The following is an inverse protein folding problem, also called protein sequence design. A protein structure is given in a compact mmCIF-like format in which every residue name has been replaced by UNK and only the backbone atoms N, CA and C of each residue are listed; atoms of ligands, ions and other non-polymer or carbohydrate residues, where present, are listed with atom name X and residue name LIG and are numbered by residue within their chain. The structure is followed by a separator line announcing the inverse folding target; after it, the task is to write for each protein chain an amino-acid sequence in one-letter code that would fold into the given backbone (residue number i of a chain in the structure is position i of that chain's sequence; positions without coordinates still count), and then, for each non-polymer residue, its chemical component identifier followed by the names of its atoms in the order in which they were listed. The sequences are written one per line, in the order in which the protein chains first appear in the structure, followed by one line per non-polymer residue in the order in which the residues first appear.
data_IF_719542849438
#
_entry.id   IF_719542849438
#
_cell.length_a   1.000
_cell.length_b   1.000
_cell.length_c   1.000
_cell.angle_alpha   90.00
_cell.angle_beta   90.00
_cell.angle_gamma   90.00
#
_symmetry.space_group_name_H-M   'P 1'
#
loop_
_entity.id
_entity.type
_entity.pdbx_description
1 polymer ?
#
# COMPACT_ATOMS: atom_id res chain seq x y z
N UNK A 1 -16.86 35.46 4.79
CA UNK A 1 -16.24 34.38 5.93
C UNK A 1 -16.87 35.10 7.06
N UNK A 2 -17.18 33.69 7.89
CA UNK A 2 -18.00 33.86 9.34
C UNK A 2 -16.44 33.31 10.48
N UNK A 3 -16.93 34.21 11.53
CA UNK A 3 -15.62 34.07 12.43
C UNK A 3 -16.58 33.91 13.84
N UNK A 4 -16.28 33.22 14.75
CA UNK A 4 -16.93 33.61 16.28
C UNK A 4 -15.73 34.10 16.73
N UNK A 5 -16.16 34.41 18.28
CA UNK A 5 -15.09 35.39 19.03
C UNK A 5 -14.10 34.41 19.10
N UNK A 6 -13.75 33.66 19.98
CA UNK A 6 -12.82 32.13 19.52
C UNK A 6 -11.95 32.23 18.69
N UNK A 7 -12.74 32.17 17.20
CA UNK A 7 -11.36 32.26 16.22
C UNK A 7 -10.63 33.89 15.55
N UNK A 8 -11.53 35.03 16.20
CA UNK A 8 -11.32 36.39 16.00
C UNK A 8 -9.79 36.30 17.03
N UNK A 9 -9.53 35.40 18.51
CA UNK A 9 -8.88 35.81 19.61
C UNK A 9 -7.92 34.98 19.19
N UNK A 10 -8.00 33.47 18.30
CA UNK A 10 -6.93 32.53 17.63
C UNK A 10 -6.30 32.99 17.02
N UNK A 11 -7.08 34.19 15.94
CA UNK A 11 -6.02 34.84 14.87
C UNK A 11 -5.03 35.95 15.26
N UNK A 12 -5.54 36.37 15.84
CA UNK A 12 -4.78 37.59 17.01
C UNK A 12 -3.43 37.38 17.67
N UNK A 13 -4.27 35.94 18.29
CA UNK A 13 -3.05 35.39 18.91
C UNK A 13 -2.07 34.43 17.99
N UNK A 14 -2.60 34.32 16.69
CA UNK A 14 -1.20 33.53 15.75
C UNK A 14 0.03 34.00 15.78
N UNK A 15 0.88 33.73 15.86
CA UNK A 15 2.30 33.76 15.75
C UNK A 15 3.09 33.46 14.42
N UNK A 16 2.75 32.15 14.69
CA UNK A 16 3.21 31.27 13.35
C UNK A 16 2.00 31.22 12.19
N UNK A 17 2.52 30.77 11.19
CA UNK A 17 1.61 29.98 9.92
C UNK A 17 1.25 28.66 10.06
N UNK A 18 0.03 28.40 10.21
CA UNK A 18 -0.01 27.43 10.35
C UNK A 18 -0.12 26.24 9.20
N UNK A 19 0.41 26.56 8.37
CA UNK A 19 1.02 25.61 7.13
C UNK A 19 1.97 25.55 6.93
N UNK A 20 3.15 26.92 6.50
CA UNK A 20 4.56 26.64 6.52
C UNK A 20 5.51 26.36 8.15
N UNK A 21 4.88 26.81 9.15
CA UNK A 21 5.47 26.95 10.50
C UNK A 21 5.95 28.34 10.78
N UNK A 22 6.26 28.77 9.69
CA UNK A 22 7.27 29.76 9.71
C UNK A 22 6.76 30.96 10.48
N UNK A 23 7.09 32.58 11.32
CA UNK A 23 6.87 33.07 11.99
C UNK A 23 5.79 34.26 10.68
N UNK A 24 4.24 34.19 11.13
CA UNK A 24 4.08 35.99 10.47
C UNK A 24 3.99 36.81 10.45
N UNK A 25 4.15 37.51 11.06
CA UNK A 25 4.74 38.98 10.98
C UNK A 25 3.37 39.92 10.38
N UNK A 26 3.85 41.09 9.65
CA UNK A 26 2.63 41.32 8.96
C UNK A 26 2.10 40.96 8.20
N UNK A 27 2.08 39.47 7.35
CA UNK A 27 1.52 38.98 6.24
C UNK A 27 0.80 38.45 6.69
N UNK A 28 -0.23 38.28 8.22
CA UNK A 28 -0.86 37.42 8.21
C UNK A 28 -2.02 37.83 7.89
N UNK A 29 -2.60 36.66 7.16
CA UNK A 29 -3.71 36.87 6.60
C UNK A 29 -4.83 35.55 7.23
N UNK A 30 -5.93 35.78 6.79
CA UNK A 30 -7.57 34.64 7.54
C UNK A 30 -7.97 34.02 6.37
N UNK A 31 -7.25 32.45 6.53
CA UNK A 31 -7.94 31.71 6.03
C UNK A 31 -9.09 30.87 5.75
N UNK A 32 -10.15 30.82 4.92
CA UNK A 32 -11.30 30.17 5.34
C UNK A 32 -11.71 29.30 4.20
N UNK A 33 -12.95 28.63 4.59
CA UNK A 33 -13.63 27.36 3.89
C UNK A 33 -14.46 28.34 2.78
N UNK A 34 -13.79 28.01 0.91
CA UNK A 34 -15.00 28.79 -0.10
C UNK A 34 -16.24 27.94 -0.03
N UNK A 35 -16.71 27.11 0.48
CA UNK A 35 -18.19 26.54 0.90
C UNK A 35 -18.69 27.28 1.97
N UNK A 36 -18.51 26.61 3.01
CA UNK A 36 -19.02 27.06 4.26
C UNK A 36 -19.29 28.58 4.85
N UNK A 37 -17.53 29.29 4.14
CA UNK A 37 -17.22 30.66 4.66
C UNK A 37 -16.67 30.65 6.12
N UNK A 38 -16.54 29.42 6.88
CA UNK A 38 -15.73 29.40 8.09
C UNK A 38 -14.24 29.83 8.15
N UNK A 39 -14.02 30.54 9.33
CA UNK A 39 -12.93 30.72 9.54
C UNK A 39 -11.83 29.17 9.80
N UNK A 40 -10.76 29.37 9.14
CA UNK A 40 -9.89 28.07 9.28
C UNK A 40 -8.79 28.49 9.98
N UNK A 41 -8.01 28.97 9.80
CA UNK A 41 -6.24 29.32 10.49
C UNK A 41 -5.90 30.70 9.92
N UNK A 42 -4.85 31.14 10.70
CA UNK A 42 -3.90 32.30 10.00
C UNK A 42 -2.97 31.81 9.31
N UNK A 43 -2.47 32.43 8.17
CA UNK A 43 -1.13 31.84 7.00
C UNK A 43 -0.98 33.27 6.53
N UNK A 44 0.58 33.34 6.32
CA UNK A 44 0.94 34.06 4.68
C UNK A 44 0.43 34.42 4.10
N UNK A 45 -0.16 35.10 3.35
CA UNK A 45 -0.63 35.58 2.34
C UNK A 45 -0.17 34.39 0.59
N UNK A 46 1.30 34.24 0.49
CA UNK A 46 1.47 32.86 -0.31
C UNK A 46 1.08 31.86 0.40
N UNK A 47 1.29 31.46 1.32
CA UNK A 47 0.44 30.25 2.11
C UNK A 47 -1.07 30.06 1.84
N UNK A 48 -1.92 31.15 2.18
CA UNK A 48 -3.25 31.21 1.65
C UNK A 48 -3.42 30.74 -0.12
N UNK A 49 -3.19 31.44 -0.68
CA UNK A 49 -2.86 31.44 -2.34
C UNK A 49 -2.45 30.02 -2.93
N UNK A 50 -1.48 29.24 -2.26
CA UNK A 50 -1.78 28.41 -2.49
C UNK A 50 -3.11 27.16 -2.38
N UNK A 51 -3.42 27.33 -1.10
CA UNK A 51 -4.80 26.94 -0.54
C UNK A 51 -5.59 26.83 -1.76
N UNK A 52 -5.73 26.16 -2.56
CA UNK A 52 -6.94 25.68 -3.52
C UNK A 52 -7.55 24.67 -3.64
N UNK A 53 -9.40 25.22 -3.89
CA UNK A 53 -10.33 24.05 -3.51
C UNK A 53 -10.42 23.43 -4.60
N UNK A 54 -10.50 21.78 -4.48
CA UNK A 54 -10.19 21.34 -6.14
C UNK A 54 -11.71 20.92 -6.03
N UNK A 55 -12.05 21.30 -7.26
CA UNK A 55 -13.89 20.55 -8.01
C UNK A 55 -13.47 19.46 -8.25
N UNK A 56 -13.21 18.54 -7.24
CA UNK A 56 -12.99 16.75 -7.68
C UNK A 56 -14.01 16.31 -6.34
N UNK A 57 -14.93 15.11 -6.62
CA UNK A 57 -15.61 14.39 -5.74
C UNK A 57 -14.71 13.29 -5.70
N UNK A 58 -14.58 12.24 -4.45
CA UNK A 58 -13.62 10.86 -4.93
C UNK A 58 -15.47 10.29 -4.24
N UNK A 59 -15.55 9.19 -5.17
CA UNK A 59 -15.67 8.39 -5.41
C UNK A 59 -15.39 6.74 -4.98
N UNK A 60 -15.63 6.56 -3.63
CA UNK A 60 -14.59 5.75 -2.82
C UNK A 60 -15.30 3.98 -3.00
N UNK A 61 -14.85 3.19 -3.94
CA UNK A 61 -15.13 1.91 -4.00
C UNK A 61 -14.11 1.03 -2.87
N UNK A 62 -14.61 -0.12 -2.65
CA UNK A 62 -13.42 -1.20 -2.16
C UNK A 62 -13.11 -2.66 -3.16
N UNK A 63 -11.99 -2.51 -3.54
CA UNK A 63 -11.60 -3.30 -4.26
C UNK A 63 -11.93 -3.40 -5.79
N UNK A 64 -12.35 -2.03 -6.30
CA UNK A 64 -12.80 -1.32 -7.87
C UNK A 64 -12.20 -2.23 -8.69
N UNK A 65 -10.56 -1.83 -8.78
CA UNK A 65 -10.10 -2.59 -9.86
C UNK A 65 -10.21 -3.81 -10.80
N UNK A 66 -10.53 -4.95 -9.87
CA UNK A 66 -10.56 -6.27 -9.85
C UNK A 66 -12.13 -6.75 -10.30
N UNK A 67 -13.32 -5.66 -9.42
CA UNK A 67 -14.91 -6.30 -9.96
C UNK A 67 -15.27 -4.98 -10.60
N UNK A 68 -15.86 -3.48 -10.04
CA UNK A 68 -16.71 -2.79 -10.47
C UNK A 68 -16.40 -2.01 -11.25
N UNK A 69 -15.24 -1.75 -11.74
CA UNK A 69 -14.35 -0.61 -12.44
C UNK A 69 -14.37 -1.28 -13.94
N UNK A 70 -14.65 -2.88 -14.25
CA UNK A 70 -15.16 -3.09 -15.47
C UNK A 70 -16.47 -2.96 -15.66
N UNK A 71 -17.13 -2.82 -14.77
CA UNK A 71 -18.52 -2.58 -15.50
C UNK A 71 -18.56 -1.05 -15.57
N UNK A 72 -18.11 -0.65 -14.58
CA UNK A 72 -18.43 1.34 -14.87
C UNK A 72 -17.75 1.69 -16.27
N UNK A 73 -16.32 0.98 -16.46
CA UNK A 73 -15.76 1.76 -18.05
C UNK A 73 -16.52 1.38 -19.17
N UNK A 74 -17.08 0.23 -19.17
CA UNK A 74 -18.38 -0.22 -20.16
C UNK A 74 -19.61 0.17 -20.05
N UNK A 75 -20.02 1.08 -19.18
CA UNK A 75 -20.48 2.45 -19.45
C UNK A 75 -20.27 3.75 -19.67
N UNK A 76 -19.07 3.96 -19.23
CA UNK A 76 -18.21 5.37 -19.41
C UNK A 76 -17.99 5.47 -20.97
N UNK A 77 -17.57 4.69 -21.09
CA UNK A 77 -17.57 4.53 -23.04
C UNK A 77 -18.70 5.11 -23.66
N UNK A 78 -19.99 5.00 -23.34
CA UNK A 78 -21.20 5.58 -24.07
C UNK A 78 -21.83 6.63 -24.08
N UNK A 79 -20.38 7.87 -22.86
CA UNK A 79 -21.06 8.84 -22.74
C UNK A 79 -20.30 10.01 -23.37
N UNK A 80 -20.70 10.78 -24.39
CA UNK A 80 -19.96 11.78 -25.61
C UNK A 80 -20.22 12.67 -25.05
N UNK A 81 -20.51 13.37 -23.70
CA UNK A 81 -20.65 14.78 -23.20
C UNK A 81 -19.57 14.60 -22.15
N UNK A 82 -18.56 13.75 -21.73
CA UNK A 82 -17.58 13.75 -20.68
C UNK A 82 -16.34 13.55 -21.37
N UNK A 83 -15.51 13.84 -20.75
CA UNK A 83 -14.32 13.70 -20.46
C UNK A 83 -14.03 12.62 -19.90
N UNK A 84 -12.75 11.86 -19.87
CA UNK A 84 -12.85 10.40 -18.73
C UNK A 84 -10.84 10.39 -18.89
N UNK A 85 -10.05 10.68 -17.80
CA UNK A 85 -9.11 10.38 -17.86
C UNK A 85 -8.94 9.40 -16.64
N UNK A 86 -8.04 8.41 -17.46
CA UNK A 86 -7.43 7.07 -16.91
C UNK A 86 -6.40 6.70 -16.32
N UNK A 87 -5.67 6.76 -15.55
CA UNK A 87 -4.63 5.69 -14.75
C UNK A 87 -4.54 4.46 -14.76
N UNK A 88 -3.73 3.83 -16.19
CA UNK A 88 -3.37 2.00 -16.17
C UNK A 88 -2.82 1.55 -15.00
N UNK A 89 -3.04 0.81 -14.70
CA UNK A 89 -2.19 -0.14 -13.60
C UNK A 89 -1.37 -1.73 -15.25
N UNK A 90 -2.44 -1.74 -15.83
CA UNK A 90 -1.95 -2.57 -16.80
C UNK A 90 -2.77 -2.43 -17.62
N UNK A 91 -2.93 -3.18 -19.17
CA UNK A 91 -4.38 -3.61 -19.82
C UNK A 91 -5.57 -3.50 -19.81
N UNK A 92 -5.64 -4.47 -18.48
CA UNK A 92 -6.90 -4.69 -18.04
C UNK A 92 -7.45 -3.99 -17.18
N UNK A 93 -6.50 -3.60 -16.06
CA UNK A 93 -6.74 -2.92 -14.67
C UNK A 93 -6.73 -1.33 -15.02
N UNK A 94 -7.25 -0.55 -14.41
CA UNK A 94 -6.49 1.10 -13.71
C UNK A 94 -6.43 0.97 -12.35
N UNK A 95 -5.47 1.66 -11.92
CA UNK A 95 -5.28 2.02 -10.59
C UNK A 95 -6.52 3.25 -10.33
N UNK A 96 -6.99 3.89 -10.68
CA UNK A 96 -7.95 4.92 -10.99
C UNK A 96 -8.41 5.81 -12.25
N UNK A 97 -9.71 6.19 -12.31
CA UNK A 97 -10.16 7.22 -13.12
C UNK A 97 -11.54 7.96 -13.29
N UNK A 98 -11.07 8.81 -13.92
CA UNK A 98 -12.02 10.15 -13.58
C UNK A 98 -12.98 10.64 -14.91
N UNK A 99 -14.41 11.26 -14.45
CA UNK A 99 -15.13 11.58 -15.46
C UNK A 99 -15.65 13.36 -14.71
N UNK A 100 -15.64 13.52 -15.74
CA UNK A 100 -15.90 15.31 -16.17
C UNK A 100 -16.63 15.66 -17.14
N UNK A 101 -17.43 16.34 -16.85
CA UNK A 101 -18.80 17.00 -17.78
C UNK A 101 -18.01 18.06 -18.68
N UNK A 102 -17.77 17.85 -19.63
CA UNK A 102 -17.03 18.76 -20.78
C UNK A 102 -17.74 20.69 -20.46
N UNK A 103 -19.37 20.95 -20.45
CA UNK A 103 -19.85 21.91 -20.71
C UNK A 103 -20.45 22.06 -19.00
N UNK A 104 -20.42 23.36 -18.85
CA UNK A 104 -20.62 23.88 -17.37
C UNK A 104 -20.00 23.79 -16.43
N UNK A 105 -19.35 24.91 -15.40
CA UNK A 105 -18.41 24.72 -13.90
C UNK A 105 -18.28 23.06 -13.89
N UNK A 106 -17.14 22.27 -14.64
CA UNK A 106 -16.66 21.02 -14.58
C UNK A 106 -16.82 20.28 -12.96
N UNK A 107 -17.48 19.35 -12.49
CA UNK A 107 -16.54 19.00 -10.98
C UNK A 107 -16.48 17.20 -11.53
N UNK A 108 -15.18 17.36 -11.40
CA UNK A 108 -14.22 15.64 -11.55
C UNK A 108 -14.48 14.68 -10.26
N UNK A 109 -15.55 13.77 -10.91
CA UNK A 109 -16.15 12.61 -10.28
C UNK A 109 -14.63 11.68 -10.02
N UNK A 110 -13.72 11.19 -9.23
CA UNK A 110 -12.71 10.62 -9.12
C UNK A 110 -12.96 9.13 -8.77
N UNK A 111 -12.89 8.22 -9.64
CA UNK A 111 -12.88 6.87 -8.97
C UNK A 111 -11.78 6.45 -8.10
N UNK A 112 -11.69 5.80 -7.02
CA UNK A 112 -10.92 5.65 -5.80
C UNK A 112 -10.92 4.36 -5.40
N UNK A 113 -10.06 3.10 -5.79
CA UNK A 113 -10.05 1.95 -4.77
C UNK A 113 -9.58 1.86 -3.87
N UNK A 114 -10.15 1.97 -2.40
CA UNK A 114 -9.93 2.01 -1.22
C UNK A 114 -8.91 0.44 -1.03
N UNK A 115 -8.97 -0.57 -1.73
CA UNK A 115 -8.21 -1.60 -1.52
C UNK A 115 -6.48 -1.51 -2.13
N UNK A 116 -6.38 -0.37 -2.30
CA UNK A 116 -5.29 0.13 -2.89
C UNK A 116 -4.35 1.02 -1.40
N UNK A 117 -5.33 1.30 -0.30
CA UNK A 117 -4.97 1.66 0.95
C UNK A 117 -4.92 0.49 1.95
N UNK A 118 -6.51 -0.09 2.02
CA UNK A 118 -6.98 -1.21 2.92
C UNK A 118 -7.07 -2.34 2.11
N UNK A 119 -5.62 -3.21 2.21
CA UNK A 119 -5.65 -4.39 1.72
C UNK A 119 -5.57 -5.58 2.18
N UNK A 120 -7.33 -5.69 2.75
CA UNK A 120 -8.08 -6.64 3.74
C UNK A 120 -9.76 -6.68 2.79
N UNK A 121 -10.06 -7.77 2.82
CA UNK A 121 -11.40 -7.56 2.89
C UNK A 121 -12.30 -6.54 4.27
N UNK A 122 -13.20 -5.83 3.56
CA UNK A 122 -14.07 -5.31 4.28
C UNK A 122 -14.59 -5.90 5.82
N UNK A 123 -15.09 -7.20 5.39
CA UNK A 123 -15.09 -7.75 6.87
C UNK A 123 -14.17 -7.87 8.17
N UNK A 124 -12.41 -7.78 7.72
CA UNK A 124 -11.64 -8.08 8.68
C UNK A 124 -11.50 -6.18 8.83
N UNK A 125 -11.79 -5.46 7.65
CA UNK A 125 -11.95 -3.97 8.06
C UNK A 125 -13.00 -3.50 8.99
N UNK A 126 -14.03 -3.89 9.15
CA UNK A 126 -14.74 -4.28 9.91
C UNK A 126 -15.04 -4.07 11.82
N UNK A 127 -14.05 -5.73 11.49
CA UNK A 127 -13.97 -6.13 12.62
C UNK A 127 -12.45 -5.47 13.56
N UNK A 128 -11.70 -4.60 12.69
CA UNK A 128 -10.26 -4.30 13.43
C UNK A 128 -11.16 -3.21 14.01
N UNK A 129 -12.54 -2.21 13.78
CA UNK A 129 -12.89 -1.10 14.50
C UNK A 129 -13.79 -0.95 15.69
N UNK A 130 -13.42 -0.40 16.58
CA UNK A 130 -14.01 -0.19 17.54
C UNK A 130 -15.58 0.44 17.37
N UNK A 131 -16.88 -0.25 18.26
CA UNK A 131 -17.85 0.01 18.22
C UNK A 131 -18.72 1.57 17.93
N UNK A 132 -17.67 2.50 18.14
CA UNK A 132 -17.93 4.24 18.66
C UNK A 132 -17.24 4.38 17.18
N UNK A 133 -16.58 3.90 16.57
CA UNK A 133 -16.35 4.45 15.58
C UNK A 133 -17.15 4.40 14.01
N UNK A 134 -18.29 3.90 14.06
CA UNK A 134 -19.61 3.58 13.16
C UNK A 134 -20.80 4.72 13.52
N UNK A 135 -19.93 5.83 13.20
CA UNK A 135 -20.62 7.46 13.05
C UNK A 135 -21.80 7.36 12.56
N UNK A 136 -21.43 7.02 11.08
CA UNK A 136 -22.02 7.00 9.73
C UNK A 136 -22.93 6.09 9.97
N UNK A 137 -23.22 4.58 10.49
CA UNK A 137 -24.09 3.86 10.75
C UNK A 137 -25.27 4.42 11.77
N UNK A 138 -24.53 5.04 12.84
CA UNK A 138 -25.12 5.63 13.68
C UNK A 138 -26.36 6.81 13.13
N UNK A 139 -26.04 7.40 12.16
CA UNK A 139 -26.44 8.51 11.43
C UNK A 139 -28.09 7.87 10.59
N UNK A 140 -27.19 6.95 9.36
CA UNK A 140 -28.05 6.28 8.75
C UNK A 140 -29.03 5.50 8.90
N UNK A 141 -28.71 4.59 9.92
CA UNK A 141 -29.46 3.26 10.08
C UNK A 141 -30.83 3.81 11.56
N UNK A 142 -31.46 4.41 11.87
CA UNK A 142 -32.05 4.52 12.93
C UNK A 142 -33.24 3.03 13.41
N UNK A 143 -32.23 2.14 13.85
CA UNK A 143 -33.01 1.07 14.35
C UNK A 143 -31.90 0.57 15.59
N UNK A 144 -33.39 -0.10 16.88
CA UNK A 144 -32.50 -0.62 18.04
C UNK A 144 -31.68 -1.86 17.62
N UNK A 145 -32.01 -2.63 16.02
CA UNK A 145 -31.41 -3.53 15.80
C UNK A 145 -30.12 -3.50 15.27
N UNK A 146 -29.34 -2.29 15.34
CA UNK A 146 -28.24 -1.91 14.15
C UNK A 146 -26.85 -2.57 14.70
N UNK A 147 -26.53 -3.12 15.65
CA UNK A 147 -25.48 -3.41 16.11
C UNK A 147 -25.58 -4.85 15.00
N UNK A 148 -26.49 -5.56 14.66
CA UNK A 148 -26.56 -6.68 13.59
C UNK A 148 -25.83 -6.24 12.64
N UNK A 149 -26.29 -5.17 12.17
CA UNK A 149 -25.48 -4.13 10.71
C UNK A 149 -23.47 -4.30 11.09
N UNK A 150 -23.49 -4.27 12.06
CA UNK A 150 -21.90 -4.15 12.41
C UNK A 150 -21.41 -5.19 12.44
N UNK A 151 -20.72 -5.76 11.28
CA UNK A 151 -20.81 -6.69 10.39
C UNK A 151 -20.84 -7.37 8.65
N UNK A 152 -20.22 -7.66 8.17
CA UNK A 152 -20.66 -8.28 6.71
C UNK A 152 -21.37 -8.81 6.73
N UNK A 153 -22.89 -8.45 6.06
CA UNK A 153 -23.71 -9.13 5.81
C UNK A 153 -23.61 -10.39 5.30
N UNK A 154 -24.49 -11.68 5.44
CA UNK A 154 -24.44 -12.42 4.29
C UNK A 154 -25.16 -12.91 3.17
N UNK A 155 -25.22 -13.20 2.25
CA UNK A 155 -26.07 -13.16 1.07
C UNK A 155 -25.72 -14.04 0.24
N UNK A 156 -26.62 -14.34 -0.54
CA UNK A 156 -26.90 -15.60 -1.41
C UNK A 156 -26.62 -15.54 -2.77
N UNK A 157 -25.36 -14.75 -3.51
CA UNK A 157 -24.72 -14.27 -4.71
C UNK A 157 -25.31 -15.01 -5.88
N UNK A 158 -25.24 -16.67 -6.04
CA UNK A 158 -25.21 -17.46 -6.30
C UNK A 158 -26.93 -17.80 -7.13
N UNK A 159 -27.57 -17.55 -5.75
CA UNK A 159 -29.09 -17.81 -5.64
C UNK A 159 -30.27 -16.91 -6.35
N UNK A 160 -29.07 -15.63 -6.26
CA UNK A 160 -29.46 -14.42 -6.76
C UNK A 160 -29.63 -14.10 -8.29
N UNK A 161 -30.06 -14.89 -9.12
CA UNK A 161 -29.56 -15.66 -10.76
C UNK A 161 -30.81 -14.85 -11.59
N UNK A 162 -31.80 -14.26 -10.88
CA UNK A 162 -33.06 -13.07 -11.83
C UNK A 162 -33.95 -12.16 -10.94
N UNK A 163 -34.46 -11.24 -11.31
CA UNK A 163 -34.98 -10.38 -10.96
C UNK A 163 -36.18 -10.72 -10.41
N UNK A 164 -36.67 -11.65 -10.59
CA UNK A 164 -38.12 -12.96 -10.20
C UNK A 164 -37.67 -13.06 -8.66
N UNK A 165 -36.39 -13.31 -8.41
CA UNK A 165 -35.67 -13.84 -7.14
C UNK A 165 -36.39 -12.88 -5.62
N UNK A 166 -36.05 -10.93 -6.34
CA UNK A 166 -36.61 -10.38 -5.21
C UNK A 166 -37.62 -10.25 -4.79
N UNK A 167 -38.92 -10.83 -5.60
CA UNK A 167 -40.14 -10.68 -4.91
C UNK A 167 -40.28 -12.11 -4.05
N UNK A 168 -39.22 -13.02 -3.63
CA UNK A 168 -39.26 -14.37 -3.21
C UNK A 168 -39.28 -13.92 -1.83
N UNK A 169 -40.36 -13.87 -1.04
CA UNK A 169 -40.46 -13.78 0.72
C UNK A 169 -40.05 -14.38 2.08
N UNK A 170 -39.33 -15.38 1.46
CA UNK A 170 -38.61 -16.00 2.29
C UNK A 170 -37.26 -16.31 1.91
N UNK A 171 -36.20 -16.44 3.64
CA UNK A 171 -34.57 -16.46 3.50
C UNK A 171 -34.80 -17.63 2.43
N UNK A 172 -34.14 -17.87 1.82
CA UNK A 172 -33.59 -19.37 0.82
C UNK A 172 -32.73 -20.15 1.74
N UNK A 173 -32.73 -21.33 1.52
CA UNK A 173 -32.34 -22.78 2.71
C UNK A 173 -30.79 -22.35 2.53
N UNK A 174 -30.44 -22.67 3.50
CA UNK A 174 -29.20 -22.97 4.06
C UNK A 174 -27.95 -23.36 2.74
N UNK A 175 -28.43 -24.26 2.02
CA UNK A 175 -27.77 -24.43 0.69
C UNK A 175 -27.61 -24.12 -0.37
N UNK A 176 -28.65 -22.82 -0.31
CA UNK A 176 -28.46 -21.69 -1.24
C UNK A 176 -26.95 -20.48 -1.08
N UNK A 177 -27.01 -21.02 -0.16
CA UNK A 177 -25.68 -19.75 -0.19
C UNK A 177 -23.85 -20.17 0.16
N UNK A 178 -24.08 -21.45 -0.71
CA UNK A 178 -22.84 -22.02 -1.54
C UNK A 178 -21.84 -20.79 -2.24
N UNK A 179 -20.95 -20.67 -1.97
CA UNK A 179 -20.16 -19.77 -2.68
C UNK A 179 -19.24 -20.56 -3.65
N UNK A 180 -19.29 -20.53 -5.26
CA UNK A 180 -18.34 -21.55 -5.72
C UNK A 180 -16.61 -20.83 -5.96
N UNK A 181 -16.64 -19.49 -5.16
CA UNK A 181 -15.54 -18.81 -5.17
C UNK A 181 -14.70 -19.01 -4.65
N UNK A 182 -15.22 -19.94 -3.15
CA UNK A 182 -14.02 -20.34 -2.34
C UNK A 182 -14.66 -22.01 -2.18
N UNK A 183 -15.40 -22.54 -2.73
CA UNK A 183 -16.27 -23.78 -3.20
C UNK A 183 -16.41 -24.41 -1.27
N UNK A 184 -17.17 -23.11 -0.41
CA UNK A 184 -17.31 -23.72 0.52
C UNK A 184 -19.22 -23.43 0.81
N UNK A 185 -20.07 -23.92 1.58
CA UNK A 185 -21.06 -23.12 2.33
C UNK A 185 -20.58 -22.82 3.67
N UNK A 186 -21.77 -21.66 4.23
CA UNK A 186 -22.28 -20.73 4.86
C UNK A 186 -22.09 -21.82 6.47
N UNK A 187 -21.19 -21.45 7.54
CA UNK A 187 -21.39 -21.57 8.82
C UNK A 187 -23.09 -21.78 9.42
N UNK A 188 -23.21 -22.80 10.39
CA UNK A 188 -24.90 -22.17 10.85
C UNK A 188 -25.08 -21.05 10.94
N UNK A 189 -23.89 -20.68 12.49
CA UNK A 189 -23.77 -19.13 12.79
C UNK A 189 -24.42 -18.23 11.98
N UNK A 190 -23.72 -18.23 10.72
CA UNK A 190 -23.87 -17.17 9.49
C UNK A 190 -25.12 -17.04 9.07
N UNK A 191 -25.99 -18.64 9.26
CA UNK A 191 -27.22 -18.38 8.31
C UNK A 191 -28.02 -18.24 9.61
N UNK A 192 -28.04 -18.60 10.77
CA UNK A 192 -28.81 -17.96 11.98
C UNK A 192 -28.57 -16.52 12.08
N UNK A 193 -27.51 -15.84 12.03
CA UNK A 193 -27.21 -14.38 11.84
C UNK A 193 -28.00 -14.29 10.80
N UNK A 194 -28.37 -14.54 9.23
CA UNK A 194 -29.21 -14.00 8.00
C UNK A 194 -30.48 -13.78 8.84
N UNK A 195 -31.00 -15.17 9.20
CA UNK A 195 -32.42 -15.09 9.96
C UNK A 195 -32.84 -14.11 11.19
N UNK A 196 -31.73 -13.82 11.84
CA UNK A 196 -31.36 -13.09 12.83
C UNK A 196 -32.39 -11.53 12.26
N UNK A 197 -31.09 -11.11 10.98
CA UNK A 197 -31.44 -9.63 10.28
C UNK A 197 -32.40 -10.17 9.72
N UNK A 198 -32.87 -10.84 9.38
CA UNK A 198 -34.63 -10.76 8.77
C UNK A 198 -35.76 -10.57 9.55
N UNK A 199 -35.31 -11.35 10.35
CA UNK A 199 -36.61 -11.09 11.29
C UNK A 199 -36.74 -9.83 12.29
N UNK A 200 -35.23 -9.34 12.56
CA UNK A 200 -35.00 -7.98 13.17
C UNK A 200 -35.53 -6.85 12.21
N UNK A 201 -35.31 -6.25 11.07
CA UNK A 201 -35.35 -5.63 9.97
C UNK A 201 -36.61 -5.68 9.51
N UNK A 202 -37.56 -6.93 9.93
CA UNK A 202 -39.31 -7.34 9.23
C UNK A 202 -39.11 -7.41 7.93
N UNK A 203 -38.09 -8.02 7.32
CA UNK A 203 -37.75 -7.83 5.82
C UNK A 203 -39.46 -8.77 5.48
N UNK A 204 -39.84 -8.70 4.16
CA UNK A 204 -40.86 -9.10 3.64
C UNK A 204 -40.16 -9.81 2.28
N UNK A 205 -39.17 -9.51 2.02
CA UNK A 205 -38.71 -10.22 0.51
C UNK A 205 -37.37 -10.41 0.28
N UNK A 206 -36.54 -10.56 -0.40
CA UNK A 206 -35.49 -10.54 -0.87
C UNK A 206 -34.65 -9.42 -1.55
N UNK A 207 -35.76 -9.03 -2.13
CA UNK A 207 -35.76 -7.47 -2.85
C UNK A 207 -35.43 -6.25 -1.56
N UNK A 208 -35.81 -6.10 -0.34
CA UNK A 208 -35.25 -5.51 0.84
C UNK A 208 -34.27 -6.21 1.67
N UNK A 209 -34.39 -7.51 1.50
CA UNK A 209 -33.28 -7.75 2.04
C UNK A 209 -31.47 -7.25 0.93
N UNK A 210 -32.04 -7.25 -0.17
CA UNK A 210 -30.70 -7.01 -1.33
C UNK A 210 -30.41 -5.13 -1.03
N UNK A 211 -31.37 -4.79 -0.56
CA UNK A 211 -30.93 -3.37 -0.47
C UNK A 211 -30.95 -3.27 1.10
N UNK A 212 -30.86 -3.70 1.66
CA UNK A 212 -30.37 -3.38 3.15
C UNK A 212 -28.91 -4.26 2.93
N UNK A 213 -28.96 -5.27 2.76
CA UNK A 213 -27.40 -5.73 2.45
C UNK A 213 -26.12 -4.71 1.58
N UNK A 214 -26.75 -4.03 0.04
CA UNK A 214 -25.99 -3.59 -0.03
C UNK A 214 -25.50 -1.93 0.17
N UNK A 215 -26.92 -1.70 1.04
CA UNK A 215 -26.75 -0.09 1.94
C UNK A 215 -25.94 -0.38 2.78
N UNK A 216 -25.85 -1.52 3.97
CA UNK A 216 -25.18 -1.76 4.65
C UNK A 216 -23.34 -1.92 4.26
N UNK A 217 -23.29 -2.93 3.33
CA UNK A 217 -22.07 -2.32 2.81
C UNK A 217 -21.18 -1.47 2.40
N UNK A 218 -22.36 -0.59 1.79
CA UNK A 218 -21.69 0.93 1.52
C UNK A 218 -21.49 1.90 2.90
N UNK A 219 -22.02 2.20 3.79
CA UNK A 219 -22.29 2.40 5.35
C UNK A 219 -20.97 2.02 5.46
N UNK A 220 -20.57 1.06 5.95
CA UNK A 220 -19.78 0.09 6.49
C UNK A 220 -18.42 0.60 5.88
N UNK A 221 -18.16 0.82 4.37
CA UNK A 221 -17.41 1.00 3.52
C UNK A 221 -16.69 3.01 4.09
N UNK A 222 -17.74 3.15 4.35
CA UNK A 222 -18.05 4.71 4.42
C UNK A 222 -17.70 5.35 5.99
N UNK A 223 -17.99 4.94 6.84
CA UNK A 223 -17.32 4.46 8.00
C UNK A 223 -15.58 4.40 8.24
N UNK A 224 -15.54 2.85 7.88
CA UNK A 224 -14.23 2.29 7.61
C UNK A 224 -13.18 3.59 6.72
N UNK A 225 -13.56 4.43 5.81
CA UNK A 225 -12.42 5.01 5.09
C UNK A 225 -12.37 6.53 5.58
N UNK A 226 -14.08 7.11 6.18
CA UNK A 226 -13.50 8.46 7.37
C UNK A 226 -12.86 7.90 8.15
N UNK A 227 -12.57 6.89 8.89
CA UNK A 227 -11.78 6.81 10.24
C UNK A 227 -10.12 6.80 9.53
N UNK A 228 -10.18 5.77 8.37
CA UNK A 228 -8.63 6.09 7.63
C UNK A 228 -8.52 7.53 7.30
N UNK A 229 -9.68 8.28 6.56
CA UNK A 229 -8.96 9.64 6.66
C UNK A 229 -9.03 10.49 7.96
N UNK A 230 -9.48 10.47 9.05
CA UNK A 230 -9.15 11.17 10.06
C UNK A 230 -7.65 10.54 10.57
N UNK A 231 -7.38 9.13 10.62
CA UNK A 231 -5.72 9.35 10.72
C UNK A 231 -4.97 9.31 10.44
N UNK A 232 -5.18 9.54 8.81
CA UNK A 232 -4.00 9.82 7.62
C UNK A 232 -4.28 11.40 8.24
N UNK A 233 -5.04 12.32 8.16
CA UNK A 233 -4.97 13.73 8.60
C UNK A 233 -4.18 14.14 9.74
N UNK A 234 -4.43 12.92 10.95
CA UNK A 234 -3.92 13.38 12.34
C UNK A 234 -2.73 12.78 12.35
N UNK A 235 -1.63 11.92 11.76
CA UNK A 235 -0.52 11.66 11.66
C UNK A 235 0.23 12.28 10.18
N UNK A 236 -0.53 12.41 9.27
CA UNK A 236 0.43 13.11 8.36
C UNK A 236 0.08 14.67 7.48
N UNK A 237 -0.95 14.95 8.06
CA UNK A 237 -1.58 16.15 7.49
C UNK A 237 -2.49 16.11 6.19
N UNK A 238 -2.64 14.77 5.80
CA UNK A 238 -3.28 14.59 4.66
C UNK A 238 -4.11 14.14 4.32
N UNK A 239 -5.07 14.14 3.57
CA UNK A 239 -6.29 13.72 3.77
C UNK A 239 -6.03 12.55 1.87
N UNK A 240 -6.16 11.55 2.38
CA UNK A 240 -6.56 10.02 1.85
C UNK A 240 -7.01 9.95 0.55
N UNK A 241 -8.14 10.60 0.79
CA UNK A 241 -9.53 10.84 -0.58
C UNK A 241 -8.75 11.72 -1.46
N UNK A 242 -7.70 12.26 -1.62
CA UNK A 242 -6.91 13.13 -2.59
C UNK A 242 -5.32 12.02 -2.79
N UNK A 243 -5.36 11.24 -2.37
CA UNK A 243 -4.61 9.98 -2.84
C UNK A 243 -5.18 8.44 -3.45
N UNK A 244 -4.40 8.45 -4.67
CA UNK A 244 -5.25 6.59 -4.96
C UNK A 244 -4.29 5.29 -4.82
N UNK A 245 -3.08 5.79 -4.16
CA UNK A 245 -2.29 4.62 -3.46
C UNK A 245 -1.90 4.44 -1.78
N UNK A 246 -1.71 3.15 -1.30
CA UNK A 246 -0.89 3.38 0.02
C UNK A 246 0.65 4.07 -0.12
N UNK A 247 1.30 3.53 -1.44
CA UNK A 247 2.72 4.30 -1.57
C UNK A 247 2.82 5.52 -2.01
N UNK A 248 1.39 6.01 -2.83
CA UNK A 248 1.84 7.34 -2.93
C UNK A 248 1.16 8.53 -1.71
N UNK A 249 0.56 7.74 -0.89
CA UNK A 249 0.13 8.57 0.52
C UNK A 249 1.16 8.40 1.21
N UNK A 250 2.53 7.40 1.60
CA UNK A 250 3.71 7.36 2.01
C UNK A 250 4.55 8.54 1.25
N UNK A 251 4.83 8.47 0.46
CA UNK A 251 5.75 9.67 -0.70
C UNK A 251 5.19 10.64 -0.59
N UNK A 252 4.08 11.12 -0.53
CA UNK A 252 3.63 12.84 0.63
C UNK A 252 4.10 12.49 1.61
N UNK A 253 3.23 11.49 2.60
CA UNK A 253 3.46 11.82 4.08
C UNK A 253 5.51 11.92 3.80
N UNK A 254 6.46 11.44 3.25
CA UNK A 254 7.45 11.67 3.63
C UNK A 254 8.01 12.96 3.29
N UNK A 255 7.80 13.14 1.78
CA UNK A 255 8.10 15.21 1.81
C UNK A 255 7.61 15.55 2.37
N UNK A 256 6.06 15.57 3.18
CA UNK A 256 5.90 16.58 3.64
C UNK A 256 6.44 16.40 5.24
N UNK A 257 6.65 15.51 5.95
CA UNK A 257 7.50 15.49 7.32
C UNK A 257 8.86 15.95 7.41
N UNK A 258 9.45 15.19 6.22
CA UNK A 258 10.66 15.95 6.36
C UNK A 258 11.31 17.28 5.85
N UNK A 259 10.48 17.54 4.79
CA UNK A 259 10.81 19.36 4.09
C UNK A 259 12.07 18.65 3.12
N UNK A 260 11.98 17.74 2.83
CA UNK A 260 13.57 17.44 1.97
C UNK A 260 13.21 17.47 0.22
N UNK A 261 14.22 18.08 0.00
CA UNK A 261 14.02 18.51 -1.81
C UNK A 261 14.88 17.18 -2.47
N UNK A 262 14.18 16.63 -3.15
CA UNK A 262 14.69 15.75 -4.06
C UNK A 262 14.90 16.27 -5.59
N UNK A 263 16.16 16.09 -5.81
CA UNK A 263 16.47 16.43 -7.30
C UNK A 263 16.28 15.43 -7.88
N UNK A 264 15.81 15.46 -9.65
CA UNK A 264 15.47 14.29 -10.30
C UNK A 264 16.61 14.56 -11.54
N UNK A 265 17.48 12.82 -11.44
CA UNK A 265 18.29 12.57 -13.07
C UNK A 265 17.37 13.21 -14.21
N UNK A 266 18.89 14.28 -14.62
CA UNK A 266 17.71 14.93 -16.20
C UNK A 266 19.02 14.06 -16.78
N UNK A 267 19.89 13.25 -16.78
CA UNK A 267 20.95 12.48 -17.39
C UNK A 267 20.41 10.80 -17.30
N UNK A 268 20.52 10.41 -18.84
CA UNK A 268 19.57 9.18 -18.47
C UNK A 268 20.78 8.07 -18.01
N UNK A 269 21.87 8.26 -18.74
CA UNK A 269 23.10 7.41 -18.11
C UNK A 269 23.15 7.03 -16.04
N UNK A 270 22.91 8.46 -15.67
CA UNK A 270 22.99 8.19 -14.24
C UNK A 270 21.81 7.70 -13.76
N UNK A 271 20.74 7.35 -14.37
CA UNK A 271 19.39 6.91 -14.29
C UNK A 271 19.81 5.29 -14.77
N UNK A 272 19.93 4.82 -15.43
CA UNK A 272 20.63 3.51 -15.80
C UNK A 272 21.75 2.92 -15.16
N UNK A 273 22.85 3.32 -14.49
CA UNK A 273 23.84 3.31 -13.80
C UNK A 273 23.42 3.24 -12.22
N UNK A 274 22.33 4.14 -11.92
CA UNK A 274 21.18 3.32 -10.61
C UNK A 274 20.54 2.75 -10.69
N UNK A 275 19.82 2.27 -11.59
CA UNK A 275 19.19 1.25 -11.85
C UNK A 275 19.95 0.15 -11.92
N UNK A 276 21.18 -0.26 -12.59
CA UNK A 276 22.24 -1.13 -12.62
C UNK A 276 22.42 -1.88 -11.08
N UNK A 277 22.49 -0.53 -10.01
CA UNK A 277 22.91 -0.77 -8.97
C UNK A 277 21.59 -1.07 -7.96
N UNK A 278 20.62 -1.25 -8.47
CA UNK A 278 19.60 -1.59 -7.13
C UNK A 278 19.66 -3.38 -7.40
N UNK A 279 19.45 -3.37 -6.10
CA UNK A 279 19.11 -4.93 -5.71
C UNK A 279 18.39 -5.21 -4.66
N UNK A 280 17.40 -6.20 -4.66
CA UNK A 280 16.54 -7.38 -3.80
C UNK A 280 17.39 -7.22 -2.71
N UNK A 281 16.02 -7.63 -1.78
CA UNK A 281 16.58 -8.61 -0.53
C UNK A 281 17.44 -9.79 -0.75
N UNK A 282 18.42 -10.18 -0.39
CA UNK A 282 18.99 -11.80 -0.55
C UNK A 282 17.98 -12.83 0.22
N UNK A 283 17.72 -13.34 -0.67
CA UNK A 283 17.23 -14.73 0.14
C UNK A 283 18.08 -15.89 -0.26
N UNK A 284 18.78 -16.62 0.33
CA UNK A 284 19.60 -17.87 0.41
C UNK A 284 19.12 -18.76 1.56
N UNK A 285 19.73 -20.00 1.18
CA UNK A 285 19.81 -21.00 2.14
C UNK A 285 20.89 -22.02 2.10
N UNK A 286 21.88 -21.33 3.13
CA UNK A 286 23.16 -22.15 3.43
C UNK A 286 23.38 -23.33 3.78
N UNK A 287 22.34 -23.52 4.55
CA UNK A 287 22.03 -24.92 5.26
C UNK A 287 20.92 -25.90 5.24
N UNK A 288 20.54 -26.81 3.95
CA UNK A 288 19.25 -27.21 3.44
C UNK A 288 18.10 -27.58 4.53
N UNK A 289 18.67 -28.28 5.51
CA UNK A 289 17.71 -29.17 6.20
C UNK A 289 18.55 -29.39 7.67
N UNK A 290 17.79 -28.75 8.64
CA UNK A 290 18.21 -28.84 10.17
C UNK A 290 16.94 -29.19 11.17
N UNK A 291 16.84 -30.05 11.82
CA UNK A 291 15.58 -30.54 12.82
C UNK A 291 16.26 -30.32 14.26
N UNK A 292 15.27 -29.48 15.10
CA UNK A 292 15.44 -29.08 16.09
C UNK A 292 15.59 -30.60 17.18
N UNK A 293 16.14 -31.05 18.11
CA UNK A 293 15.97 -31.81 19.25
C UNK A 293 16.34 -31.43 20.51
N UNK A 294 14.98 -31.53 21.08
CA UNK A 294 14.47 -30.76 22.46
C UNK A 294 13.29 -31.50 23.29
N UNK A 295 13.51 -31.40 24.47
CA UNK A 295 11.97 -32.38 24.99
C UNK A 295 10.34 -31.61 24.67
N UNK A 296 10.54 -30.32 24.37
CA UNK A 296 9.18 -30.23 23.65
C UNK A 296 9.07 -30.63 22.31
N UNK A 297 10.15 -30.99 21.59
CA UNK A 297 9.82 -30.98 20.29
C UNK A 297 9.08 -32.56 20.37
N UNK A 298 7.98 -32.98 19.06
CA UNK A 298 7.33 -34.08 19.31
C UNK A 298 7.81 -35.57 19.38
N UNK A 299 9.55 -35.25 18.19
CA UNK A 299 10.29 -36.16 17.70
C UNK A 299 11.71 -36.22 18.56
N UNK A 300 11.74 -36.05 20.12
CA UNK A 300 13.09 -35.93 20.81
C UNK A 300 13.70 -37.28 21.30
N UNK A 301 14.97 -37.18 21.05
CA UNK A 301 15.64 -38.29 21.28
C UNK A 301 16.87 -37.35 21.96
N UNK A 302 16.19 -38.63 23.57
CA UNK A 302 16.89 -38.23 24.56
C UNK A 302 18.94 -39.63 24.40
N UNK A 303 18.95 -39.59 23.35
CA UNK A 303 20.31 -40.79 23.17
C UNK A 303 21.07 -39.38 22.18
N UNK A 304 20.28 -38.69 21.60
CA UNK A 304 21.68 -37.04 21.41
C UNK A 304 21.42 -36.05 21.47
N UNK A 305 22.16 -35.15 21.58
CA UNK A 305 22.53 -34.25 21.82
C UNK A 305 21.33 -32.73 21.76
N UNK A 306 21.17 -32.11 22.46
CA UNK A 306 19.71 -30.95 22.31
C UNK A 306 20.45 -30.19 21.10
N UNK A 307 19.67 -29.76 19.85
CA UNK A 307 20.20 -29.01 18.85
C UNK A 307 18.68 -28.07 18.96
N UNK A 308 18.97 -26.23 18.88
CA UNK A 308 18.21 -25.24 18.79
C UNK A 308 18.02 -24.75 17.33
N UNK A 309 16.70 -24.35 17.10
CA UNK A 309 16.61 -23.31 16.07
C UNK A 309 16.39 -22.45 16.18
N UNK A 310 17.00 -20.72 15.75
CA UNK A 310 16.72 -19.80 16.69
C UNK A 310 15.92 -19.36 15.33
N UNK A 311 15.17 -18.72 15.44
CA UNK A 311 14.25 -17.16 14.42
C UNK A 311 14.51 -15.83 15.02
N UNK A 312 15.49 -15.07 14.33
CA UNK A 312 15.69 -13.79 14.05
C UNK A 312 15.30 -12.91 13.39
N UNK A 313 14.10 -11.88 13.45
CA UNK A 313 13.80 -11.17 12.44
C UNK A 313 14.39 -9.49 13.05
N UNK A 314 14.33 -8.63 11.48
CA UNK A 314 14.61 -7.45 11.53
C UNK A 314 13.56 -6.48 12.33
N UNK A 315 13.68 -5.84 13.15
CA UNK A 315 11.87 -4.84 13.03
C UNK A 315 12.33 -4.05 11.85
N UNK A 316 11.78 -3.53 11.42
CA UNK A 316 11.41 -2.53 10.54
C UNK A 316 13.02 -1.99 9.84
N UNK A 317 13.39 -3.12 9.18
CA UNK A 317 14.58 -3.29 8.61
C UNK A 317 15.10 -2.24 7.53
N UNK A 318 14.10 -1.92 6.25
CA UNK A 318 14.02 -0.92 5.52
C UNK A 318 13.70 0.49 6.14
N UNK A 319 12.78 0.50 7.05
CA UNK A 319 12.96 1.73 8.04
C UNK A 319 14.21 2.13 8.93
N UNK A 320 14.46 1.56 9.17
CA UNK A 320 15.93 1.67 9.90
C UNK A 320 17.18 2.30 9.05
N UNK A 321 17.18 1.44 7.64
CA UNK A 321 18.01 1.84 6.65
C UNK A 321 17.55 3.39 6.29
N UNK A 322 16.63 3.47 5.98
CA UNK A 322 16.13 4.90 5.81
C UNK A 322 16.12 5.76 6.62
N UNK A 323 16.39 5.73 8.17
CA UNK A 323 16.62 6.71 8.55
C UNK A 323 18.32 7.53 9.03
N UNK A 324 19.13 6.37 8.05
CA UNK A 324 20.47 6.60 7.57
C UNK A 324 20.63 7.65 6.65
N UNK A 325 21.68 8.13 6.88
CA UNK A 325 22.05 9.25 5.64
C UNK A 325 22.14 8.49 4.12
N UNK A 326 20.90 8.90 3.26
CA UNK A 326 20.70 9.00 1.81
C UNK A 326 20.64 10.01 0.99
N UNK A 327 21.69 9.46 -0.30
CA UNK A 327 21.72 10.89 -1.71
C UNK A 327 20.10 11.48 -1.75
N UNK A 328 19.77 12.41 -2.04
CA UNK A 328 18.99 13.21 -1.97
C UNK A 328 18.83 14.49 -3.22
N UNK A 329 20.09 15.17 -3.65
CA UNK A 329 20.68 16.25 -4.76
C UNK A 329 21.95 16.06 -4.99
N UNK A 330 22.46 17.25 -5.57
CA UNK A 330 23.68 17.44 -6.44
C UNK A 330 24.81 16.56 -6.84
N UNK A 331 23.85 15.45 -7.72
CA UNK A 331 24.21 14.00 -8.88
C UNK A 331 25.30 14.97 -9.94
N UNK A 332 26.45 14.59 -9.41
CA UNK A 332 27.56 14.87 -11.06
C UNK A 332 27.95 13.43 -11.14
N UNK A 333 28.88 13.27 -12.05
CA UNK A 333 29.57 12.40 -12.33
C UNK A 333 30.93 13.16 -12.55
N UNK A 334 32.26 11.95 -12.06
CA UNK A 334 33.33 12.47 -11.85
C UNK A 334 34.29 11.30 -12.23
N UNK A 335 35.04 12.09 -13.05
CA UNK A 335 35.89 11.29 -13.58
C UNK A 335 37.17 10.66 -12.71
N UNK A 336 37.56 9.68 -12.84
CA UNK A 336 38.49 8.65 -12.40
C UNK A 336 40.13 9.59 -11.83
N UNK A 337 40.10 10.46 -12.39
CA UNK A 337 41.33 11.10 -11.62
C UNK A 337 40.94 12.53 -10.55
N UNK A 338 39.72 13.08 -10.66
CA UNK A 338 39.08 13.79 -9.93
C UNK A 338 38.41 12.78 -8.50
N UNK A 339 39.09 11.79 -8.34
CA UNK A 339 38.91 10.79 -7.02
C UNK A 339 39.57 9.71 -6.83
N UNK A 340 40.48 9.35 -5.92
CA UNK A 340 41.07 8.14 -5.40
C UNK A 340 40.18 7.61 -4.74
N UNK A 341 40.65 5.85 -4.91
CA UNK A 341 40.26 4.68 -3.93
C UNK A 341 40.61 5.08 -2.15
N UNK A 342 41.54 6.05 -2.18
CA UNK A 342 42.00 5.71 -0.31
C UNK A 342 41.11 6.99 -0.11
N UNK A 343 40.51 7.71 -0.94
CA UNK A 343 39.72 9.16 -0.50
C UNK A 343 38.12 8.41 -0.37
N UNK A 344 37.71 7.23 -0.92
CA UNK A 344 36.49 6.89 -1.12
C UNK A 344 36.59 5.98 -0.14
N UNK A 345 37.91 5.05 0.57
CA UNK A 345 37.39 4.47 1.27
C UNK A 345 37.81 5.15 2.82
N UNK A 346 38.04 6.55 3.00
CA UNK A 346 38.35 7.09 4.14
C UNK A 346 37.00 7.76 4.40
N UNK A 347 36.11 8.13 3.42
CA UNK A 347 35.18 8.46 3.33
C UNK A 347 34.11 8.28 4.64
N UNK A 348 33.56 9.19 5.55
CA UNK A 348 32.56 8.53 6.99
C UNK A 348 30.80 8.35 6.05
N UNK A 349 30.30 7.41 6.90
CA UNK A 349 29.56 6.79 6.49
C UNK A 349 28.01 8.35 6.77
N UNK A 350 28.36 9.17 7.22
CA UNK A 350 27.58 9.91 7.54
C UNK A 350 28.42 11.30 7.03
N UNK A 351 29.02 11.31 6.24
CA UNK A 351 29.48 12.00 4.90
C UNK A 351 28.78 13.15 4.20
N UNK A 352 28.47 14.59 3.89
CA UNK A 352 27.60 15.06 3.24
C UNK A 352 27.57 14.65 1.87
N UNK A 353 28.48 14.20 1.75
CA UNK A 353 29.03 13.98 -0.08
C UNK A 353 29.64 12.29 -0.17
N UNK A 354 28.65 11.51 -0.65
CA UNK A 354 29.34 10.27 -0.91
C UNK A 354 29.33 9.57 -2.35
N UNK A 355 29.37 8.26 -2.67
CA UNK A 355 29.96 8.18 -3.65
C UNK A 355 29.31 7.14 -4.23
N UNK A 356 28.69 6.73 -5.34
CA UNK A 356 28.74 5.41 -6.15
C UNK A 356 29.28 4.91 -7.79
N UNK A 357 29.81 3.64 -7.23
CA UNK A 357 30.88 3.64 -8.20
C UNK A 357 30.82 2.14 -8.80
N UNK A 358 31.15 2.20 -10.31
CA UNK A 358 31.36 0.96 -10.80
C UNK A 358 32.51 0.22 -10.66
N UNK A 359 32.88 -0.63 -10.20
CA UNK A 359 34.41 -1.19 -10.03
C UNK A 359 34.18 -2.74 -10.18
N UNK A 360 35.24 -3.11 -10.38
CA UNK A 360 35.81 -4.89 -10.65
C UNK A 360 36.19 -5.15 -9.30
N UNK A 361 35.51 -6.46 -9.28
CA UNK A 361 35.91 -7.14 -7.55
C UNK A 361 36.53 -8.27 -7.65
N UNK A 362 37.86 -8.73 -7.38
CA UNK A 362 38.71 -10.30 -7.11
C UNK A 362 37.74 -11.03 -5.64
N UNK A 363 37.69 -11.96 -5.94
CA UNK A 363 36.89 -12.63 -4.84
C UNK A 363 38.13 -13.74 -4.67
N UNK A 364 38.77 -13.34 -3.25
CA UNK A 364 40.09 -14.23 -3.48
C UNK A 364 39.58 -15.88 -2.93
N UNK A 365 40.40 -16.79 -3.47
CA UNK A 365 39.93 -18.31 -2.50
C UNK A 365 39.70 -18.38 -1.62
N UNK A 366 41.23 -17.56 -0.64
CA UNK A 366 41.33 -17.71 0.70
C UNK A 366 39.72 -17.11 1.43
N UNK A 367 39.17 -16.83 0.99
CA UNK A 367 37.79 -16.09 1.88
C UNK A 367 36.06 -17.29 1.33
N UNK A 368 36.63 -18.37 0.47
CA UNK A 368 35.76 -19.18 0.65
C UNK A 368 34.71 -20.04 1.13
N UNK A 369 35.94 -20.63 1.66
CA UNK A 369 35.61 -21.05 2.89
C UNK A 369 34.39 -20.16 4.09
N UNK A 370 35.16 -19.35 4.20
CA UNK A 370 34.21 -18.14 5.24
C UNK A 370 33.09 -17.71 4.90
N UNK A 371 33.11 -17.04 3.35
CA UNK A 371 31.59 -16.64 2.85
C UNK A 371 30.91 -17.83 2.28
N UNK A 372 31.16 -19.14 2.59
CA UNK A 372 30.44 -20.27 1.51
C UNK A 372 29.18 -19.82 2.25
N UNK A 373 28.79 -19.51 3.51
CA UNK A 373 27.35 -19.21 4.31
C UNK A 373 26.24 -18.45 4.08
N UNK A 374 27.23 -17.14 3.57
CA UNK A 374 26.63 -15.76 2.69
C UNK A 374 27.39 -14.98 2.12
N UNK A 375 27.53 -15.59 0.68
CA UNK A 375 28.63 -14.83 -0.21
C UNK A 375 28.12 -13.45 -0.42
N UNK A 376 28.96 -12.82 -0.52
CA UNK A 376 29.04 -11.18 -0.21
C UNK A 376 28.68 -10.51 -1.92
N UNK A 377 28.57 -9.22 -2.33
CA UNK A 377 28.17 -8.81 -2.98
C UNK A 377 27.57 -9.64 -4.35
N UNK A 378 26.06 -10.03 -4.08
CA UNK A 378 25.10 -10.61 -4.71
C UNK A 378 25.06 -9.63 -6.26
N UNK A 379 24.86 -10.62 -7.66
CA UNK A 379 25.08 -10.29 -8.65
C UNK A 379 23.76 -10.95 -9.49
N UNK A 380 22.79 -9.77 -10.21
CA UNK A 380 22.02 -10.70 -11.18
C UNK A 380 22.38 -11.11 -12.19
N UNK A 381 22.39 -12.59 -12.74
CA UNK A 381 22.98 -13.57 -13.44
C UNK A 381 21.70 -14.59 -13.75
N UNK A 382 22.01 -15.20 -14.94
CA UNK A 382 20.71 -16.45 -15.44
C UNK A 382 22.05 -17.57 -15.09
N UNK A 383 21.13 -18.46 -14.46
CA UNK A 383 21.63 -19.33 -13.57
C UNK A 383 21.86 -20.44 -15.19
N UNK A 384 23.24 -20.88 -14.74
CA UNK A 384 23.12 -22.07 -16.85
C UNK A 384 23.43 -23.47 -15.99
N UNK A 385 22.49 -24.57 -16.99
CA UNK A 385 22.83 -25.84 -16.52
C UNK A 385 24.03 -26.40 -15.76
N UNK A 386 25.03 -26.17 -16.38
CA UNK A 386 26.75 -25.86 -15.99
C UNK A 386 26.94 -25.32 -14.72
N UNK A 387 26.21 -24.45 -14.09
CA UNK A 387 26.57 -23.89 -13.28
C UNK A 387 25.86 -24.59 -12.18
N UNK A 388 24.74 -25.67 -12.00
CA UNK A 388 23.68 -26.48 -10.93
C UNK A 388 25.09 -27.70 -10.51
N UNK A 389 24.22 -27.81 -9.23
CA UNK A 389 24.90 -29.16 -8.72
C UNK A 389 24.82 -30.45 -9.34
N UNK A 390 25.20 -31.43 -8.83
CA UNK A 390 24.89 -32.51 -9.58
C UNK A 390 23.40 -33.01 -8.72
N UNK A 391 23.67 -32.98 -7.86
CA UNK A 391 22.23 -33.16 -6.63
C UNK A 391 21.11 -32.29 -7.45
N UNK A 392 20.98 -30.80 -7.86
CA UNK A 392 20.23 -30.38 -8.43
C UNK A 392 19.68 -30.82 -9.63
N UNK A 393 20.81 -31.45 -10.49
CA UNK A 393 20.38 -32.11 -12.01
C UNK A 393 19.13 -32.98 -11.78
N UNK A 394 19.76 -33.76 -10.82
CA UNK A 394 19.31 -35.27 -10.41
C UNK A 394 17.62 -34.87 -9.96
N UNK A 395 17.70 -34.04 -9.18
CA UNK A 395 16.31 -33.23 -8.74
C UNK A 395 15.20 -32.83 -9.30
N UNK A 396 15.99 -32.16 -10.74
CA UNK A 396 15.53 -31.53 -12.40
C UNK A 396 14.81 -33.07 -12.85
N UNK A 397 15.62 -33.62 -12.94
CA UNK A 397 15.57 -35.28 -13.72
C UNK A 397 14.10 -35.91 -12.98
N UNK A 398 14.25 -35.96 -11.78
CA UNK A 398 13.13 -36.58 -10.83
C UNK A 398 11.54 -36.17 -11.11
N UNK A 399 11.72 -34.68 -10.82
CA UNK A 399 11.13 -34.26 -11.13
C UNK A 399 10.01 -34.08 -12.96
N UNK A 400 10.80 -34.34 -13.46
CA UNK A 400 10.68 -34.13 -15.27
C UNK A 400 10.37 -32.54 -15.61
N UNK A 401 11.37 -31.88 -14.64
CA UNK A 401 10.84 -30.44 -15.20
C UNK A 401 12.58 -30.02 -16.06
N UNK A 402 12.25 -29.31 -16.87
CA UNK A 402 13.18 -28.68 -17.54
C UNK A 402 14.03 -27.23 -16.70
N UNK A 403 14.73 -27.11 -16.76
CA UNK A 403 15.56 -25.81 -16.08
C UNK A 403 15.15 -24.59 -16.32
N UNK A 404 14.48 -23.87 -15.83
CA UNK A 404 13.44 -22.88 -15.94
C UNK A 404 14.31 -21.97 -16.93
N UNK A 405 13.39 -21.14 -17.80
CA UNK A 405 13.75 -20.25 -18.95
C UNK A 405 14.59 -18.73 -18.46
N UNK A 406 15.25 -18.47 -18.94
CA UNK A 406 16.23 -17.44 -19.23
C UNK A 406 15.69 -16.63 -18.33
N UNK A 407 15.87 -16.59 -16.73
CA UNK A 407 15.51 -15.50 -16.09
C UNK A 407 16.24 -14.98 -14.95
N UNK A 408 16.77 -13.76 -14.41
CA UNK A 408 17.74 -13.45 -13.88
C UNK A 408 17.30 -13.62 -12.49
N UNK A 409 18.38 -14.16 -11.65
CA UNK A 409 17.56 -13.96 -9.92
C UNK A 409 19.20 -13.46 -9.42
N UNK A 410 18.64 -12.77 -8.29
CA UNK A 410 19.94 -12.19 -7.35
C UNK A 410 20.84 -13.63 -6.61
N UNK A 411 21.95 -13.72 -6.80
CA UNK A 411 22.48 -14.94 -6.68
C UNK A 411 23.86 -14.47 -6.12
N UNK A 412 23.76 -14.76 -4.68
CA UNK A 412 25.01 -14.66 -4.30
C UNK A 412 26.26 -16.06 -4.43
N UNK A 413 27.27 -15.36 -5.05
CA UNK A 413 28.31 -16.49 -5.33
C UNK A 413 29.80 -15.64 -5.05
N UNK A 414 30.56 -16.35 -5.16
CA UNK A 414 31.93 -16.61 -4.62
C UNK A 414 32.47 -16.04 -6.24
N UNK A 415 32.28 -15.82 -7.27
CA UNK A 415 33.31 -14.92 -8.49
C UNK A 415 33.62 -14.01 -8.37
N UNK A 416 34.91 -13.48 -9.12
CA UNK A 416 35.16 -12.13 -9.45
C UNK A 416 34.00 -11.32 -9.76
N UNK A 417 33.39 -10.07 -9.40
CA UNK A 417 32.28 -9.20 -10.27
C UNK A 417 33.51 -8.50 -10.63
N UNK A 418 32.32 -8.24 -12.05
CA UNK A 418 32.81 -6.77 -12.97
C UNK A 418 31.70 -6.21 -13.58
N UNK A 419 32.24 -4.93 -13.30
CA UNK A 419 31.68 -3.62 -13.49
C UNK A 419 30.37 -3.53 -12.60
N UNK A 420 30.37 -3.97 -11.31
CA UNK A 420 29.57 -4.10 -9.79
C UNK A 420 29.50 -2.82 -9.81
N UNK A 421 28.33 -2.43 -9.43
CA UNK A 421 27.70 -0.63 -8.76
C UNK A 421 27.08 -0.85 -7.68
N UNK A 422 28.00 -0.32 -7.02
CA UNK A 422 27.80 -0.16 -5.67
C UNK A 422 27.97 1.31 -4.90
N UNK A 423 27.28 1.06 -3.30
CA UNK A 423 27.33 2.73 -2.39
C UNK A 423 28.22 2.79 -1.83
N UNK A 424 29.84 3.62 -1.68
CA UNK A 424 30.97 3.53 -1.49
C UNK A 424 30.59 2.91 0.14
N UNK A 425 29.51 2.68 0.67
CA UNK A 425 29.54 2.25 2.28
C UNK A 425 29.49 0.78 2.19
N UNK A 426 29.31 0.34 1.33
CA UNK A 426 29.10 -1.62 0.81
C UNK A 426 30.68 -1.51 0.52
#
# INVERSE_FOLDING_TARGET
MHMTTRDLEEFQKATHCNLCKKWLGKDRVRDHDHLSGKYRQALHNKCNLQLKQRKMIPCIFHNLRNYDGHLIMQGLGKLQDHEISVIPNNMEKYISFSIRRRKENPVTLQFVDSFQFLNTSLQKLVENLDHSKFSIMQSCISSPHRDLLLKKGIYPYEYMSSFSKFEETQLPPRSAFHSSLVNEGISEADYEHAQNVWKCFEIKNLGEYHDLYVKTDVILLSDVFENFRKLTQNFYRLDAAHMLTSPGLAWQAALKMTDVKLDLFTDIDMHLFIEKGIRGGVSMISHRHSEANHPQCPNYDASEANKYITYLDANNLYGWAMSQPLPVSDFEWLSPEEISLQQICQTPDDATTGYILEVDMEYPPELHDLHNNYPLAPERMTITPDMLSPTALNILNEMNIKPALKSEKLVPNLYNKQNYVLHYRN
#
